data_IF_821636440590
#
_entry.id   IF_821636440590
#
_cell.length_a   1.000
_cell.length_b   1.000
_cell.length_c   1.000
_cell.angle_alpha   90.00
_cell.angle_beta   90.00
_cell.angle_gamma   90.00
#
_symmetry.space_group_name_H-M   'P 1'
#
loop_
_entity.id
_entity.type
_entity.pdbx_description
1 polymer ?
#
# COMPACT_ATOMS: atom_id res chain seq x y z
N UNK A 1 10.03 -9.93 -20.75
CA UNK A 1 8.86 -9.32 -20.00
C UNK A 1 8.96 -7.93 -18.84
N UNK A 2 8.90 -6.80 -19.51
CA UNK A 2 8.80 -5.28 -18.59
C UNK A 2 7.69 -5.82 -17.37
N UNK A 3 8.07 -5.48 -16.12
CA UNK A 3 7.17 -5.09 -15.06
C UNK A 3 6.89 -3.68 -14.30
N UNK A 4 5.98 -3.23 -14.88
CA UNK A 4 5.73 -1.52 -14.06
C UNK A 4 5.40 -1.53 -12.76
N UNK A 5 6.19 -0.83 -11.71
CA UNK A 5 5.77 -0.73 -10.34
C UNK A 5 5.51 0.90 -10.00
N UNK A 6 4.07 0.73 -9.94
CA UNK A 6 3.28 2.00 -9.14
C UNK A 6 3.26 2.93 -8.47
N UNK A 7 3.54 2.06 -7.34
CA UNK A 7 3.84 2.64 -5.65
C UNK A 7 4.55 3.66 -5.19
N UNK A 8 4.31 4.63 -4.32
CA UNK A 8 4.94 5.66 -3.84
C UNK A 8 6.44 5.62 -3.95
N UNK A 9 7.31 6.44 -4.06
CA UNK A 9 8.26 6.44 -4.41
C UNK A 9 9.28 5.52 -3.82
N UNK A 10 9.17 5.88 -2.43
CA UNK A 10 10.40 4.43 -1.77
C UNK A 10 10.04 3.03 -1.85
N UNK A 11 8.41 3.01 -1.57
CA UNK A 11 8.02 1.76 -2.24
C UNK A 11 8.22 1.17 -3.25
N UNK A 12 7.33 1.87 -4.21
CA UNK A 12 8.22 1.08 -5.99
C UNK A 12 9.76 0.92 -6.19
N UNK A 13 10.59 2.13 -5.70
CA UNK A 13 12.23 1.79 -5.86
C UNK A 13 12.78 0.57 -4.79
N UNK A 14 12.23 0.50 -4.14
CA UNK A 14 12.42 -0.62 -3.07
C UNK A 14 12.25 -2.11 -3.66
N UNK A 15 10.98 -2.50 -4.22
CA UNK A 15 10.42 -3.22 -4.91
C UNK A 15 10.83 -3.43 -6.17
N UNK A 16 11.55 -2.44 -7.12
CA UNK A 16 11.90 -2.32 -7.97
C UNK A 16 12.81 -3.06 -7.91
N UNK A 17 13.94 -2.61 -7.09
CA UNK A 17 15.53 -3.16 -6.62
C UNK A 17 15.47 -4.65 -6.56
N UNK A 18 14.14 -5.12 -5.45
CA UNK A 18 14.22 -6.49 -5.00
C UNK A 18 13.76 -7.45 -6.54
N UNK A 19 13.19 -6.70 -7.27
CA UNK A 19 12.44 -7.57 -8.46
C UNK A 19 14.35 -7.81 -9.27
N UNK A 20 14.86 -6.56 -9.58
CA UNK A 20 16.41 -6.74 -10.36
C UNK A 20 16.86 -7.28 -10.08
N UNK A 21 16.95 -7.61 -8.53
CA UNK A 21 17.99 -8.74 -7.93
C UNK A 21 17.26 -10.27 -8.49
N UNK A 22 16.38 -10.42 -8.68
CA UNK A 22 15.42 -12.09 -8.85
C UNK A 22 15.50 -12.01 -10.36
N UNK A 23 16.91 -10.90 -11.35
CA UNK A 23 16.67 -11.48 -12.60
C UNK A 23 15.50 -10.80 -13.36
N UNK A 24 14.19 -10.29 -12.69
CA UNK A 24 13.24 -9.49 -13.43
C UNK A 24 13.88 -8.23 -13.94
N UNK A 25 13.06 -8.26 -14.88
CA UNK A 25 12.98 -6.45 -15.60
C UNK A 25 11.79 -5.47 -15.51
N UNK A 26 12.39 -5.14 -14.30
CA UNK A 26 11.52 -4.39 -13.61
C UNK A 26 11.69 -2.50 -13.29
N UNK A 27 10.80 -2.27 -13.35
CA UNK A 27 10.96 -0.40 -13.35
C UNK A 27 9.49 0.39 -12.53
N UNK A 28 10.44 0.92 -11.90
CA UNK A 28 9.72 2.38 -11.03
C UNK A 28 8.90 3.47 -11.64
N UNK A 29 7.64 3.53 -11.83
CA UNK A 29 7.08 4.87 -12.14
C UNK A 29 5.73 5.22 -10.63
N UNK A 30 6.30 5.43 -10.04
CA UNK A 30 5.73 6.29 -8.76
C UNK A 30 3.74 7.00 -8.98
N UNK A 31 2.94 6.54 -8.81
CA UNK A 31 1.62 7.07 -9.69
C UNK A 31 1.18 8.15 -8.63
N UNK A 32 1.49 8.10 -7.76
CA UNK A 32 1.14 9.15 -6.13
C UNK A 32 2.05 9.51 -5.35
N UNK A 33 2.05 10.26 -4.70
CA UNK A 33 2.88 11.14 -3.72
C UNK A 33 1.98 11.12 -2.27
N UNK A 34 3.31 11.01 -1.56
CA UNK A 34 2.72 10.98 -0.03
C UNK A 34 2.81 12.64 0.33
N UNK A 35 1.98 12.86 1.22
CA UNK A 35 1.91 14.32 1.87
C UNK A 35 2.00 14.62 2.89
N UNK A 36 2.79 14.24 4.02
CA UNK A 36 2.69 14.47 5.09
C UNK A 36 1.84 15.84 6.04
N UNK A 37 1.38 15.63 6.88
CA UNK A 37 0.35 17.20 6.82
C UNK A 37 0.99 17.47 8.76
N UNK A 38 0.77 18.33 9.26
CA UNK A 38 1.08 18.76 10.56
C UNK A 38 0.03 18.09 11.38
N UNK A 39 0.77 17.78 12.33
CA UNK A 39 -0.16 17.63 13.70
C UNK A 39 -0.70 18.78 14.58
N UNK A 40 -1.97 18.81 14.25
CA UNK A 40 -2.70 20.60 15.09
C UNK A 40 -3.04 19.65 16.20
N UNK A 41 -3.20 18.68 16.74
CA UNK A 41 -3.64 18.77 18.31
C UNK A 41 -2.37 17.34 19.24
N UNK A 42 -2.40 17.76 20.68
CA UNK A 42 -1.58 17.16 21.08
C UNK A 42 -1.73 15.44 21.28
N UNK A 43 -0.75 14.44 20.13
CA UNK A 43 -1.31 13.14 20.85
C UNK A 43 -0.63 12.33 21.66
N UNK A 44 0.25 13.05 22.11
CA UNK A 44 0.77 12.75 23.90
C UNK A 44 0.17 12.35 24.68
N UNK A 45 -1.24 13.28 24.63
CA UNK A 45 -2.43 12.66 26.13
C UNK A 45 -2.75 11.67 25.79
N UNK A 46 -2.54 10.69 24.54
CA UNK A 46 -3.49 9.62 24.64
C UNK A 46 -2.88 8.35 25.12
N UNK A 47 -3.64 7.23 25.90
CA UNK A 47 -2.55 6.36 26.47
C UNK A 47 -2.05 5.19 25.36
N UNK A 48 -3.55 5.16 24.38
CA UNK A 48 -3.16 3.91 23.11
C UNK A 48 -3.07 5.07 21.88
N UNK A 49 -2.02 3.92 20.61
CA UNK A 49 -2.18 4.91 19.32
C UNK A 49 -2.38 3.59 18.23
N UNK A 50 -2.63 4.26 17.21
CA UNK A 50 -3.48 2.92 16.37
C UNK A 50 -2.77 3.11 15.25
N UNK A 51 -1.63 2.78 14.38
CA UNK A 51 -0.86 2.86 13.20
C UNK A 51 -1.66 2.53 12.10
N UNK A 52 -2.39 3.02 10.95
CA UNK A 52 -2.98 2.53 9.95
C UNK A 52 -2.05 2.18 9.13
N UNK A 53 -1.05 2.48 9.19
CA UNK A 53 -0.01 2.33 7.57
C UNK A 53 1.05 2.98 8.34
N UNK A 54 2.27 2.52 7.82
CA UNK A 54 3.38 3.02 7.65
C UNK A 54 4.32 4.25 7.42
N UNK A 55 3.17 5.02 6.66
CA UNK A 55 3.19 6.53 6.54
C UNK A 55 2.45 6.96 7.60
N UNK A 56 1.69 6.61 8.54
CA UNK A 56 0.84 7.49 9.66
C UNK A 56 2.46 7.13 10.75
N UNK A 57 3.08 6.01 11.13
CA UNK A 57 4.57 5.68 11.47
C UNK A 57 5.46 6.77 11.06
N UNK A 58 5.48 7.14 10.18
CA UNK A 58 6.49 7.92 9.58
C UNK A 58 6.38 9.47 9.67
N UNK A 59 5.08 9.48 9.64
CA UNK A 59 4.47 11.22 9.76
C UNK A 59 4.37 11.34 11.42
N UNK A 60 3.77 10.92 12.49
CA UNK A 60 3.55 10.92 13.44
C UNK A 60 5.44 11.41 14.33
N UNK A 61 6.47 9.90 13.64
CA UNK A 61 7.93 10.59 13.91
C UNK A 61 8.40 11.04 13.39
N UNK A 62 8.35 12.03 12.30
CA UNK A 62 9.37 12.99 12.27
C UNK A 62 8.50 14.47 12.93
N UNK A 63 7.67 14.37 13.59
CA UNK A 63 7.30 15.58 14.13
C UNK A 63 7.34 15.37 15.89
N UNK A 64 7.01 14.27 15.97
CA UNK A 64 7.39 13.71 17.32
C UNK A 64 8.73 12.96 17.60
N UNK A 65 9.34 13.02 19.35
CA UNK A 65 10.14 12.03 19.55
C UNK A 65 9.74 10.59 19.53
N UNK A 66 9.95 9.65 19.99
CA UNK A 66 9.57 8.42 19.79
C UNK A 66 9.35 8.16 21.13
N UNK A 67 10.66 8.50 22.29
CA UNK A 67 10.65 8.27 23.27
C UNK A 67 9.08 8.62 24.30
N UNK A 68 8.41 9.56 23.58
CA UNK A 68 6.93 10.07 24.28
C UNK A 68 6.31 8.95 24.62
N UNK A 69 6.35 7.93 23.56
CA UNK A 69 5.38 6.86 23.27
C UNK A 69 5.87 5.57 23.83
N UNK A 70 6.57 5.52 24.63
CA UNK A 70 7.30 3.87 24.74
C UNK A 70 6.24 3.52 25.67
N UNK A 71 5.96 4.50 27.18
CA UNK A 71 5.11 3.44 27.84
C UNK A 71 3.69 3.49 27.34
N UNK A 72 3.35 3.83 26.34
CA UNK A 72 1.75 3.92 25.42
C UNK A 72 1.65 2.36 25.15
N UNK A 73 0.13 1.96 24.71
CA UNK A 73 -0.56 0.83 23.92
C UNK A 73 -0.23 1.03 22.78
N UNK A 74 0.57 0.56 21.79
CA UNK A 74 0.99 0.49 20.12
C UNK A 74 0.00 -0.46 19.73
N UNK A 75 -0.78 -0.25 18.69
CA UNK A 75 -1.43 -1.29 17.99
C UNK A 75 -1.07 -0.91 16.48
N UNK A 76 -0.74 -1.75 15.47
CA UNK A 76 -0.94 -1.33 13.83
C UNK A 76 -1.75 -2.33 13.33
N UNK A 77 -2.07 -2.44 12.14
CA UNK A 77 -2.97 -2.63 11.65
C UNK A 77 -2.86 -4.08 10.48
N UNK A 78 -1.16 -4.74 10.52
CA UNK A 78 -0.54 -5.58 10.23
C UNK A 78 0.85 -5.45 10.43
N UNK A 79 1.46 -6.32 10.02
CA UNK A 79 3.21 -6.80 10.72
C UNK A 79 3.68 -5.52 9.83
N UNK A 80 3.61 -4.88 8.65
CA UNK A 80 4.62 -4.27 7.61
C UNK A 80 4.28 -3.01 8.45
N UNK A 81 3.28 -2.83 9.12
CA UNK A 81 3.61 -1.35 10.05
C UNK A 81 4.05 -1.50 11.50
N UNK A 82 4.11 -2.71 12.05
CA UNK A 82 4.71 -2.99 12.98
C UNK A 82 6.15 -3.08 12.72
N UNK A 83 6.73 -3.41 11.59
CA UNK A 83 7.52 -4.01 11.14
C UNK A 83 8.37 -2.30 11.82
N UNK A 84 7.84 -1.48 10.53
CA UNK A 84 8.38 0.11 10.91
C UNK A 84 8.32 0.81 12.39
N UNK A 85 7.46 0.51 13.38
CA UNK A 85 7.12 0.79 14.17
C UNK A 85 8.53 0.32 15.28
N UNK A 86 8.98 -0.87 15.15
CA UNK A 86 9.94 -1.51 15.94
C UNK A 86 11.49 -0.85 15.33
N UNK A 87 11.44 -0.26 14.16
CA UNK A 87 12.69 0.82 14.06
C UNK A 87 13.05 1.74 15.23
N UNK A 88 11.56 2.04 15.69
CA UNK A 88 11.83 3.21 16.63
C UNK A 88 11.25 2.84 17.95
N UNK A 89 11.93 1.18 18.24
CA UNK A 89 11.84 0.84 19.63
C UNK A 89 10.33 0.89 19.91
N UNK A 90 9.13 0.72 19.14
CA UNK A 90 8.37 0.52 19.80
C UNK A 90 7.32 -1.01 19.56
N UNK A 91 6.93 -1.62 20.49
CA UNK A 91 6.03 -2.98 20.15
C UNK A 91 4.89 -2.83 19.36
N UNK A 92 4.60 -3.50 18.67
CA UNK A 92 2.91 -3.02 18.28
C UNK A 92 2.15 -4.21 18.55
N UNK A 93 0.98 -4.30 19.04
CA UNK A 93 0.22 -5.90 18.69
C UNK A 93 -0.66 -5.31 17.17
N UNK A 94 -0.80 -6.39 17.13
CA UNK A 94 -1.26 -6.62 15.74
C UNK A 94 -2.04 -7.78 15.14
N UNK A 95 -2.74 -7.65 13.82
CA UNK A 95 -3.37 -8.80 13.59
C UNK A 95 -2.66 -9.72 13.14
N UNK A 96 -2.83 -11.26 12.86
CA UNK A 96 -2.34 -12.21 12.15
C UNK A 96 -2.65 -11.44 10.40
N UNK A 97 -4.19 -11.53 9.78
CA UNK A 97 -4.63 -11.18 9.02
C UNK A 97 -4.82 -9.61 9.08
N UNK A 98 -3.69 -8.82 8.15
CA UNK A 98 -3.93 -7.18 8.18
C UNK A 98 -5.52 -6.77 7.91
N UNK A 99 -5.70 -5.80 8.48
CA UNK A 99 -6.96 -4.84 8.56
C UNK A 99 -7.60 -4.37 9.62
N UNK A 100 -8.29 -2.99 9.52
CA UNK A 100 -8.98 -2.65 11.12
C UNK A 100 -9.99 -3.67 11.87
N UNK A 101 -10.89 -4.45 10.97
CA UNK A 101 -11.73 -4.94 11.93
C UNK A 101 -11.36 -6.20 12.24
N UNK A 102 -9.98 -6.77 12.23
CA UNK A 102 -9.15 -7.81 12.47
C UNK A 102 -8.27 -7.04 13.46
N UNK A 103 -7.87 -5.80 13.60
CA UNK A 103 -7.50 -5.33 14.78
C UNK A 103 -8.32 -5.14 15.74
N UNK A 104 -9.70 -4.27 15.75
CA UNK A 104 -10.65 -4.09 16.40
C UNK A 104 -10.84 -5.43 17.24
N UNK A 105 -11.51 -6.43 16.99
CA UNK A 105 -11.38 -7.66 17.23
C UNK A 105 -9.77 -8.09 18.56
N UNK A 106 -9.49 -7.63 18.40
CA UNK A 106 -7.94 -8.17 18.91
C UNK A 106 -8.08 -6.94 20.30
N UNK A 107 -8.85 -5.66 19.98
CA UNK A 107 -8.13 -4.52 21.26
C UNK A 107 -9.75 -4.48 22.03
N UNK A 108 -10.73 -5.49 21.56
CA UNK A 108 -11.82 -5.59 22.50
C UNK A 108 -12.10 -6.63 23.23
N UNK A 109 -10.66 -7.45 23.03
CA UNK A 109 -10.17 -8.40 23.76
C UNK A 109 -9.98 -8.12 25.25
N UNK A 110 -9.34 -6.98 25.14
CA UNK A 110 -8.94 -6.55 26.10
C UNK A 110 -9.88 -5.51 27.28
N UNK A 111 -9.36 -5.29 28.41
CA UNK A 111 -10.22 -3.76 29.11
C UNK A 111 -9.61 -2.73 28.32
N UNK A 112 -10.34 -1.79 27.91
CA UNK A 112 -9.77 -0.50 27.51
C UNK A 112 -10.88 0.49 27.74
N UNK A 113 -11.61 0.26 29.49
CA UNK A 113 -12.15 1.46 30.17
C UNK A 113 -11.39 2.47 30.08
N UNK A 114 -10.06 2.24 30.77
CA UNK A 114 -9.35 3.43 30.59
C UNK A 114 -8.55 3.50 29.61
N UNK A 115 -8.52 3.41 28.57
CA UNK A 115 -7.77 4.26 27.63
C UNK A 115 -8.32 4.95 26.75
N UNK A 116 -7.31 5.98 26.19
CA UNK A 116 -7.79 7.34 25.61
C UNK A 116 -7.15 6.58 23.55
N UNK A 117 -7.47 6.32 22.95
CA UNK A 117 -7.05 5.69 21.56
C UNK A 117 -6.98 7.14 20.47
N UNK A 118 -5.52 7.29 20.22
CA UNK A 118 -5.15 8.50 18.77
C UNK A 118 -5.09 7.19 17.58
N UNK A 119 -6.07 7.07 16.66
CA UNK A 119 -5.79 6.48 15.22
C UNK A 119 -5.27 7.66 14.38
N UNK A 120 -4.23 7.27 14.13
CA UNK A 120 -3.19 7.93 13.64
C UNK A 120 -3.03 7.23 12.04
N UNK A 121 -3.84 8.23 11.13
CA UNK A 121 -4.05 7.83 9.97
C UNK A 121 -3.82 8.81 8.58
N UNK A 122 -4.18 8.77 7.26
CA UNK A 122 -4.16 9.23 6.70
C UNK A 122 -5.92 9.55 6.06
N UNK A 123 -6.00 11.34 5.12
CA UNK A 123 -7.19 11.58 5.24
C UNK A 123 -8.47 10.84 4.54
N UNK A 124 -8.26 10.03 3.70
CA UNK A 124 -9.06 9.08 3.16
C UNK A 124 -9.09 7.40 4.13
N UNK A 125 -8.50 7.32 5.21
CA UNK A 125 -8.64 6.36 6.06
C UNK A 125 -9.84 5.31 6.23
N UNK A 126 -10.15 4.49 6.76
CA UNK A 126 -11.06 3.80 7.06
C UNK A 126 -11.23 3.92 8.38
N UNK A 127 -12.93 4.44 8.85
CA UNK A 127 -13.24 4.91 10.03
C UNK A 127 -13.41 4.55 10.66
N UNK A 128 -13.65 3.22 10.44
CA UNK A 128 -13.97 1.90 11.35
C UNK A 128 -13.48 2.02 12.89
N UNK A 129 -12.76 2.18 12.81
CA UNK A 129 -11.58 1.83 14.28
C UNK A 129 -11.86 3.30 14.96
N UNK A 130 -12.13 4.13 15.11
CA UNK A 130 -12.80 5.52 15.26
C UNK A 130 -14.23 5.54 15.38
N UNK A 131 -14.88 4.81 14.82
CA UNK A 131 -16.39 4.37 14.85
C UNK A 131 -17.17 3.72 15.72
N UNK A 132 -15.95 2.38 16.02
CA UNK A 132 -16.58 1.54 16.91
C UNK A 132 -15.83 1.84 18.17
N UNK A 133 -14.86 2.04 18.37
CA UNK A 133 -13.66 2.23 19.54
C UNK A 133 -13.88 3.91 20.42
N UNK A 134 -15.03 4.97 19.50
CA UNK A 134 -15.45 5.87 20.30
C UNK A 134 -16.95 5.43 21.02
N UNK A 135 -17.33 4.68 20.66
CA UNK A 135 -18.59 4.15 21.50
C UNK A 135 -18.00 3.35 22.96
N UNK A 136 -17.10 3.25 23.13
CA UNK A 136 -16.60 2.62 24.64
C UNK A 136 -16.10 3.66 25.13
N UNK A 137 -15.06 4.32 24.31
CA UNK A 137 -13.84 5.34 24.95
C UNK A 137 -13.73 6.71 24.25
N UNK A 138 -12.90 7.33 24.54
CA UNK A 138 -12.29 8.41 24.10
C UNK A 138 -11.42 8.42 23.41
N UNK A 139 -11.39 8.25 21.79
CA UNK A 139 -10.97 8.26 20.52
C UNK A 139 -11.03 9.39 19.66
N UNK A 140 -10.16 9.65 19.00
CA UNK A 140 -9.76 10.55 18.05
C UNK A 140 -8.79 10.21 16.99
N UNK A 141 -9.27 10.40 15.62
CA UNK A 141 -8.24 10.14 14.37
C UNK A 141 -8.01 11.39 14.43
N UNK A 142 -6.51 11.53 13.58
CA UNK A 142 -5.42 12.01 13.56
C UNK A 142 -4.99 11.87 12.09
N UNK A 143 -5.30 12.54 11.49
CA UNK A 143 -5.33 12.86 9.18
C UNK A 143 -3.79 13.32 9.33
N UNK A 144 -2.68 12.50 9.40
CA UNK A 144 -1.29 12.65 9.44
C UNK A 144 -0.61 12.90 8.33
N UNK A 145 -1.43 12.00 7.28
CA UNK A 145 -0.76 12.81 5.28
C UNK A 145 -1.64 12.32 4.50
N UNK A 146 -1.88 12.54 3.09
CA UNK A 146 -2.84 12.62 2.16
C UNK A 146 -1.74 11.82 1.18
N UNK A 147 -2.67 10.88 0.42
CA UNK A 147 -2.15 10.53 -1.23
C UNK A 147 -2.43 11.88 -2.24
N UNK A 148 -1.43 11.80 -2.97
CA UNK A 148 -1.76 12.95 -4.14
C UNK A 148 -1.37 12.52 -5.32
N UNK A 149 -2.12 11.93 -6.20
CA UNK A 149 -1.86 12.07 -7.82
C UNK A 149 -0.63 12.46 -8.35
N UNK A 150 0.22 11.88 -9.01
CA UNK A 150 0.82 12.60 -9.58
C UNK A 150 0.11 13.43 -10.81
N UNK A 151 1.11 14.56 -11.16
CA UNK A 151 0.33 15.40 -12.05
C UNK A 151 -0.07 14.49 -13.81
N UNK A 152 -0.88 14.72 -14.00
CA UNK A 152 -1.03 13.94 -15.61
C UNK A 152 0.03 13.89 -16.38
N UNK A 153 0.06 15.10 -16.95
CA UNK A 153 1.05 15.59 -17.75
C UNK A 153 2.87 14.80 -17.91
N UNK A 154 2.63 15.26 -16.45
CA UNK A 154 4.49 14.35 -15.91
C UNK A 154 4.52 13.09 -15.98
N UNK A 155 3.05 12.39 -15.48
CA UNK A 155 3.13 10.85 -15.23
C UNK A 155 2.68 10.70 -16.72
N UNK A 156 2.39 10.81 -17.67
CA UNK A 156 2.27 10.40 -19.05
C UNK A 156 3.36 10.14 -19.71
N UNK A 157 3.92 11.65 -19.54
CA UNK A 157 5.38 11.53 -20.27
C UNK A 157 6.62 11.04 -19.22
N UNK A 158 6.45 10.74 -17.98
CA UNK A 158 7.42 9.31 -18.01
C UNK A 158 6.84 8.26 -18.55
N UNK A 159 5.67 7.93 -18.41
CA UNK A 159 5.13 6.70 -19.06
C UNK A 159 5.66 5.93 -20.36
N UNK A 160 5.37 7.48 -21.18
CA UNK A 160 6.08 7.33 -22.74
C UNK A 160 7.53 7.24 -22.79
N UNK A 161 8.07 7.91 -22.13
CA UNK A 161 9.80 7.48 -21.98
C UNK A 161 10.20 6.38 -21.82
N UNK A 162 9.22 5.12 -20.51
CA UNK A 162 9.69 4.21 -20.52
C UNK A 162 9.06 3.46 -21.59
N UNK A 163 8.04 3.34 -22.27
CA UNK A 163 7.46 2.31 -22.71
C UNK A 163 7.08 2.95 -24.07
N UNK A 164 7.80 4.15 -24.97
CA UNK A 164 7.64 4.29 -26.09
C UNK A 164 6.83 3.56 -27.32
N UNK A 165 7.73 1.98 -27.72
CA UNK A 165 7.45 1.48 -28.24
C UNK A 165 7.47 -0.06 -27.76
N UNK A 166 7.09 -0.20 -26.63
CA UNK A 166 6.58 -1.53 -25.76
C UNK A 166 5.35 -0.83 -24.29
N UNK A 167 5.18 -2.05 -24.32
CA UNK A 167 3.78 -2.33 -23.19
C UNK A 167 4.14 -3.27 -22.38
N UNK A 168 4.28 -2.60 -20.42
CA UNK A 168 4.20 -3.42 -19.67
C UNK A 168 3.27 -5.14 -19.48
N UNK A 169 4.64 -6.06 -19.73
CA UNK A 169 3.81 -7.21 -19.43
C UNK A 169 3.16 -7.42 -18.01
N UNK A 170 3.69 -6.83 -16.94
CA UNK A 170 3.08 -6.82 -15.19
C UNK A 170 2.58 -5.54 -15.41
N UNK A 171 1.50 -5.28 -14.39
CA UNK A 171 1.39 -3.75 -13.62
C UNK A 171 1.25 -3.77 -12.66
N UNK A 172 2.47 -3.58 -11.48
CA UNK A 172 1.83 -3.78 -9.95
C UNK A 172 0.99 -2.37 -9.78
N UNK A 173 0.05 -2.29 -9.33
CA UNK A 173 -0.63 -1.80 -8.24
C UNK A 173 -1.09 -2.16 -7.01
N UNK A 174 -0.74 -1.50 -5.99
CA UNK A 174 -1.05 -2.13 -4.66
C UNK A 174 -2.41 -1.78 -3.73
N UNK A 175 -2.97 -0.49 -4.37
CA UNK A 175 -4.15 -0.21 -4.27
C UNK A 175 -4.99 0.24 -5.31
N UNK A 176 -6.13 0.61 -5.33
CA UNK A 176 -7.28 1.09 -6.16
C UNK A 176 -6.68 2.72 -6.42
N UNK A 177 -6.64 3.41 -5.31
CA UNK A 177 -5.90 4.33 -6.01
C UNK A 177 -4.35 4.58 -6.82
N UNK A 178 -4.01 3.89 -6.55
CA UNK A 178 -2.64 3.95 -7.32
C UNK A 178 -3.00 3.38 -8.63
N UNK A 179 -3.92 2.94 -8.75
CA UNK A 179 -3.98 1.79 -10.25
C UNK A 179 -4.90 3.35 -11.01
N UNK A 180 -5.87 3.97 -10.52
CA UNK A 180 -6.72 5.04 -10.47
C UNK A 180 -5.69 5.98 -11.10
N UNK A 181 -4.71 6.57 -10.61
CA UNK A 181 -3.83 7.28 -10.62
C UNK A 181 -3.05 6.95 -12.50
N UNK A 182 -2.58 6.02 -12.26
CA UNK A 182 -2.34 5.21 -13.65
C UNK A 182 -3.11 5.13 -14.62
N UNK A 183 -4.53 5.01 -14.56
CA UNK A 183 -5.63 4.92 -15.42
C UNK A 183 -5.74 6.18 -15.97
N UNK A 184 -5.57 7.35 -15.30
CA UNK A 184 -5.50 8.63 -15.88
C UNK A 184 -4.94 8.79 -16.95
N UNK A 185 -3.47 7.81 -17.84
CA UNK A 185 -2.68 7.81 -18.37
C UNK A 185 -3.03 7.61 -19.65
N UNK A 186 -3.67 5.97 -19.39
CA UNK A 186 -4.64 5.11 -20.34
C UNK A 186 -5.79 6.20 -21.09
N UNK A 187 -6.35 6.83 -20.74
CA UNK A 187 -7.41 7.87 -20.91
C UNK A 187 -6.76 8.70 -22.26
N UNK A 188 -5.51 9.17 -21.73
CA UNK A 188 -4.32 10.00 -22.99
C UNK A 188 -3.98 9.06 -24.08
N UNK A 189 -3.59 7.86 -23.79
CA UNK A 189 -2.60 7.03 -24.36
C UNK A 189 -3.36 5.57 -24.71
N UNK A 190 -2.97 4.84 -25.61
CA UNK A 190 -3.47 3.09 -25.74
C UNK A 190 -2.75 2.55 -24.57
N UNK A 191 -4.34 2.06 -24.13
CA UNK A 191 -4.40 0.81 -22.52
C UNK A 191 -3.73 -0.33 -22.77
N UNK A 192 -2.61 -1.00 -22.62
CA UNK A 192 -1.97 -2.00 -21.98
C UNK A 192 -2.36 -3.37 -22.12
N UNK A 193 -3.93 -3.56 -23.00
CA UNK A 193 -4.87 -4.63 -22.43
C UNK A 193 -4.70 -5.95 -22.08
N UNK A 194 -3.37 -6.15 -22.78
CA UNK A 194 -2.89 -7.48 -22.51
C UNK A 194 -1.51 -7.77 -21.38
N UNK A 195 -1.37 -6.58 -20.92
CA UNK A 195 -0.75 -6.52 -19.01
C UNK A 195 -1.66 -7.37 -18.07
N UNK A 196 -0.76 -7.88 -17.35
CA UNK A 196 -1.31 -8.00 -15.99
C UNK A 196 -1.52 -7.53 -15.02
N UNK A 197 -2.49 -7.05 -14.08
CA UNK A 197 -2.57 -6.20 -13.21
C UNK A 197 -2.54 -6.60 -11.84
N UNK A 198 -1.93 -6.36 -10.55
CA UNK A 198 -2.15 -6.54 -9.62
C UNK A 198 -3.36 -6.43 -9.30
N UNK A 199 -4.47 -7.15 -8.27
CA UNK A 199 -5.30 -6.47 -7.82
C UNK A 199 -5.28 -7.14 -6.26
N UNK A 200 -6.18 -6.62 -5.19
CA UNK A 200 -6.15 -6.28 -3.63
C UNK A 200 -6.99 -6.78 -2.90
N UNK A 201 -8.69 -6.35 -3.93
CA UNK A 201 -9.51 -6.41 -3.26
C UNK A 201 -10.42 -6.38 -4.67
N UNK A 202 -11.79 -7.43 -4.14
CA UNK A 202 -13.12 -7.24 -4.97
C UNK A 202 -12.88 -5.84 -5.90
N UNK A 203 -13.19 -5.18 -5.08
CA UNK A 203 -13.43 -3.45 -5.53
C UNK A 203 -12.77 -3.02 -6.64
N UNK A 204 -11.14 -3.31 -6.13
CA UNK A 204 -9.89 -3.15 -7.28
C UNK A 204 -10.50 -4.06 -8.69
N UNK A 205 -10.47 -5.22 -8.27
CA UNK A 205 -10.92 -6.27 -9.59
C UNK A 205 -11.57 -5.79 -10.66
N UNK A 206 -12.84 -5.37 -10.20
CA UNK A 206 -13.83 -5.04 -10.97
C UNK A 206 -13.49 -3.49 -11.46
N UNK A 207 -12.93 -2.51 -10.58
CA UNK A 207 -12.54 -1.82 -11.14
C UNK A 207 -11.52 -1.54 -12.67
N UNK A 208 -10.55 -2.35 -12.09
CA UNK A 208 -9.58 -3.08 -13.78
C UNK A 208 -9.89 -3.57 -14.38
N UNK A 209 -10.97 -4.26 -14.24
CA UNK A 209 -11.84 -5.04 -15.46
C UNK A 209 -12.58 -4.13 -16.39
N UNK A 210 -13.55 -3.03 -15.65
CA UNK A 210 -14.30 -1.99 -16.15
C UNK A 210 -13.56 -1.30 -17.07
N UNK A 211 -11.66 -0.91 -16.91
CA UNK A 211 -10.78 -0.54 -17.51
C UNK A 211 -10.17 -1.14 -19.01
N UNK A 212 -10.72 -2.15 -18.88
CA UNK A 212 -10.49 -3.35 -20.42
C UNK A 212 -9.52 -4.76 -19.87
N UNK A 213 -9.08 -4.58 -19.16
CA UNK A 213 -7.55 -5.39 -18.77
C UNK A 213 -8.26 -6.58 -17.92
N UNK A 214 -8.09 -7.81 -18.71
CA UNK A 214 -8.26 -8.98 -18.94
C UNK A 214 -7.77 -9.94 -17.70
N UNK A 215 -6.28 -9.48 -17.49
CA UNK A 215 -5.42 -10.03 -17.06
C UNK A 215 -5.11 -10.04 -15.50
N UNK A 216 -5.58 -10.38 -14.68
CA UNK A 216 -5.41 -10.01 -13.21
C UNK A 216 -4.29 -11.11 -12.37
N UNK A 217 -3.50 -10.63 -11.46
CA UNK A 217 -2.56 -11.46 -10.50
C UNK A 217 -3.13 -10.76 -9.03
N UNK A 218 -4.07 -11.43 -8.12
CA UNK A 218 -3.92 -11.49 -6.81
C UNK A 218 -3.22 -11.60 -5.62
N UNK A 219 -2.62 -10.14 -4.71
CA UNK A 219 -2.04 -10.15 -3.94
C UNK A 219 -2.82 -10.43 -2.73
N UNK A 220 -2.31 -10.83 -1.73
CA UNK A 220 -3.05 -11.31 -0.24
C UNK A 220 -1.87 -10.28 0.65
N UNK A 221 -0.95 -10.38 0.36
CA UNK A 221 -0.01 -9.49 1.39
C UNK A 221 0.28 -8.49 0.40
N UNK A 222 1.22 -7.31 0.92
CA UNK A 222 1.93 -5.80 0.24
C UNK A 222 2.92 -5.85 0.79
N UNK A 223 3.96 -6.47 1.78
CA UNK A 223 5.00 -7.03 1.54
C UNK A 223 6.08 -7.18 0.60
N UNK A 224 7.14 -6.81 0.42
CA UNK A 224 8.06 -6.39 -0.86
C UNK A 224 8.43 -7.97 -1.02
N UNK A 225 8.90 -8.73 -0.02
CA UNK A 225 9.03 -9.91 -0.15
C UNK A 225 7.61 -10.92 -0.46
N UNK A 226 6.91 -11.07 -0.40
CA UNK A 226 5.37 -11.55 -0.73
C UNK A 226 5.09 -11.11 -2.17
N UNK A 227 5.25 -9.99 -2.60
CA UNK A 227 5.15 -9.07 -4.12
C UNK A 227 6.14 -9.88 -5.00
N UNK A 228 7.56 -9.74 -4.32
CA UNK A 228 8.45 -10.23 -5.61
C UNK A 228 8.48 -12.31 -5.80
N UNK A 229 8.39 -12.25 -4.34
CA UNK A 229 8.05 -14.26 -4.72
C UNK A 229 6.69 -14.20 -5.79
N UNK A 230 5.58 -13.63 -4.95
CA UNK A 230 4.45 -14.28 -6.04
C UNK A 230 4.47 -13.78 -7.81
N UNK A 231 5.02 -12.69 -7.90
CA UNK A 231 5.42 -12.27 -9.77
C UNK A 231 6.62 -13.32 -10.21
N UNK A 232 7.66 -13.67 -9.09
CA UNK A 232 8.40 -14.75 -9.65
C UNK A 232 7.92 -15.91 -10.26
N UNK A 233 7.10 -16.69 -8.81
CA UNK A 233 5.90 -17.78 -9.35
C UNK A 233 5.26 -17.70 -10.76
N UNK A 234 4.51 -16.29 -10.37
CA UNK A 234 3.77 -15.96 -12.14
C UNK A 234 4.60 -15.93 -13.57
N UNK A 235 5.57 -15.42 -13.33
CA UNK A 235 6.61 -15.20 -14.91
C UNK A 235 6.74 -16.83 -14.98
N UNK A 236 7.29 -17.45 -13.99
CA UNK A 236 8.02 -18.66 -14.50
C UNK A 236 6.75 -19.80 -14.96
N UNK A 237 5.54 -19.83 -14.31
CA UNK A 237 4.91 -20.65 -14.58
C UNK A 237 4.49 -20.12 -16.63
N UNK A 238 4.17 -18.60 -16.67
CA UNK A 238 3.95 -18.38 -17.98
C UNK A 238 5.15 -18.71 -19.04
N UNK A 239 6.34 -18.72 -18.54
CA UNK A 239 7.35 -19.36 -19.17
C UNK A 239 7.39 -20.63 -19.81
N UNK A 240 7.24 -21.43 -18.83
CA UNK A 240 7.25 -22.97 -18.88
C UNK A 240 5.44 -23.24 -19.92
N UNK A 241 4.76 -22.60 -20.01
CA UNK A 241 3.46 -22.23 -20.41
C UNK A 241 4.08 -22.14 -21.82
N UNK A 242 4.67 -21.39 -22.25
CA UNK A 242 4.88 -20.35 -23.55
C UNK A 242 5.86 -22.16 -24.34
N UNK A 243 6.92 -22.40 -23.36
CA UNK A 243 8.09 -23.42 -23.81
C UNK A 243 7.12 -24.95 -23.74
N UNK A 244 6.13 -25.31 -23.29
CA UNK A 244 5.03 -26.24 -23.78
C UNK A 244 4.17 -26.35 -25.21
N UNK A 245 3.62 -25.16 -25.39
CA UNK A 245 3.04 -24.57 -26.92
C UNK A 245 3.66 -23.18 -27.45
N UNK A 246 4.67 -23.65 -27.82
CA UNK A 246 5.38 -22.62 -28.86
C UNK A 246 4.42 -22.33 -29.49
N UNK A 247 4.36 -20.88 -29.98
CA UNK A 247 3.17 -20.52 -31.03
C UNK A 247 3.52 -21.37 -32.70
N UNK A 248 2.79 -22.05 -33.04
CA UNK A 248 3.32 -22.50 -34.19
C UNK A 248 3.48 -21.21 -35.66
N UNK A 249 3.95 -20.64 -36.27
CA UNK A 249 4.29 -19.87 -36.76
C UNK A 249 2.94 -20.11 -38.16
#
# INVERSE_FOLDING_TARGET
MKILVCRPQDDADSLTEQLCLNGLLAISLPTIKICYQKIAKNVVEYTSLVFTSKYAVKSLFSQYDADLFKNKKIYSVGASTAAVLKKYQLDAIYPVRHGSQELLNIILNYDISTDKFAIISGVSGNNLLVEELSKLTQCHKFETYSRVFMEIDELTNEYNKLFLHQQPGIIIATSLDVFKSLNRVFEKITVPKAATVTITSPKMLKFVNQQGFKNTLKLEKLDNNYICQRILEFTEAKDVSRKKHPATK
#
